data_IF_338951897020
#
_entry.id   IF_338951897020
#
_cell.length_a   1.000
_cell.length_b   1.000
_cell.length_c   1.000
_cell.angle_alpha   90.00
_cell.angle_beta   90.00
_cell.angle_gamma   90.00
#
_symmetry.space_group_name_H-M   'P 1'
#
loop_
_entity.id
_entity.type
_entity.pdbx_description
1 polymer ?
#
# COMPACT_ATOMS: atom_id res chain seq x y z
N UNK A 1 -0.19 -26.77 -30.05
CA UNK A 1 0.48 -25.72 -29.65
C UNK A 1 -0.15 -24.19 -29.16
N UNK A 2 0.64 -23.89 -28.42
CA UNK A 2 -0.14 -22.55 -27.99
C UNK A 2 -0.03 -21.05 -29.10
N UNK A 3 -0.95 -20.49 -29.89
CA UNK A 3 -0.31 -19.28 -30.24
C UNK A 3 -0.43 -18.13 -30.17
N UNK A 4 0.09 -17.92 -29.49
CA UNK A 4 0.79 -16.13 -29.04
C UNK A 4 0.19 -15.29 -29.43
N UNK A 5 -0.07 -15.13 -31.29
CA UNK A 5 -0.76 -14.07 -32.10
C UNK A 5 -1.94 -14.07 -31.77
N UNK A 6 -2.61 -15.71 -31.30
CA UNK A 6 -4.10 -15.69 -31.22
C UNK A 6 -4.61 -14.85 -29.84
N UNK A 7 -3.51 -15.22 -28.82
CA UNK A 7 -3.31 -14.57 -27.61
C UNK A 7 -3.65 -12.89 -27.41
N UNK A 8 -2.50 -12.44 -28.54
CA UNK A 8 -2.36 -11.07 -28.37
C UNK A 8 -3.34 -10.71 -29.23
N UNK A 9 -3.89 -11.36 -30.07
CA UNK A 9 -5.22 -10.69 -30.87
C UNK A 9 -6.52 -10.67 -30.05
N UNK A 10 -6.81 -11.24 -29.15
CA UNK A 10 -7.62 -11.92 -28.46
C UNK A 10 -7.44 -10.37 -26.86
N UNK A 11 -6.11 -10.39 -26.88
CA UNK A 11 -5.86 -8.92 -25.65
C UNK A 11 -6.16 -7.58 -26.37
N UNK A 12 -5.74 -7.52 -27.00
CA UNK A 12 -5.92 -6.41 -27.91
C UNK A 12 -7.03 -6.21 -28.55
N UNK A 13 -8.15 -6.93 -28.68
CA UNK A 13 -10.18 -7.08 -28.46
C UNK A 13 -10.10 -6.47 -27.55
N UNK A 14 -9.89 -7.34 -26.52
CA UNK A 14 -10.64 -7.03 -24.87
C UNK A 14 -10.23 -5.53 -24.96
N UNK A 15 -8.89 -5.12 -24.92
CA UNK A 15 -8.00 -3.66 -24.60
C UNK A 15 -9.02 -2.96 -25.14
N UNK A 16 -9.78 -2.65 -26.41
CA UNK A 16 -10.69 -1.84 -27.20
C UNK A 16 -12.03 -2.06 -26.50
N UNK A 17 -12.36 -2.88 -26.49
CA UNK A 17 -14.04 -3.26 -25.69
C UNK A 17 -13.74 -2.55 -24.12
N UNK A 18 -12.89 -2.60 -23.20
CA UNK A 18 -12.63 -2.20 -22.13
C UNK A 18 -12.36 -0.83 -22.14
N UNK A 19 -11.85 -0.29 -22.91
CA UNK A 19 -11.65 1.30 -23.06
C UNK A 19 -13.12 1.95 -23.51
N UNK A 20 -13.89 1.44 -23.94
CA UNK A 20 -15.27 2.27 -24.81
C UNK A 20 -16.43 2.01 -23.72
N UNK A 21 -15.98 1.14 -22.52
CA UNK A 21 -16.72 1.36 -21.53
C UNK A 21 -16.71 2.74 -20.49
N UNK A 22 -17.76 2.48 -20.17
CA UNK A 22 -17.72 4.74 -18.99
C UNK A 22 -17.45 3.86 -17.81
N UNK A 23 -17.48 2.54 -17.17
CA UNK A 23 -17.56 2.33 -16.14
C UNK A 23 -15.96 2.08 -15.81
N UNK A 24 -14.94 1.51 -16.57
CA UNK A 24 -13.86 1.29 -16.65
C UNK A 24 -13.10 2.94 -16.51
N UNK A 25 -13.27 4.37 -17.16
CA UNK A 25 -13.36 5.30 -16.87
C UNK A 25 -13.40 6.05 -15.46
N UNK A 26 -14.99 5.86 -14.67
CA UNK A 26 -14.98 5.83 -13.83
C UNK A 26 -14.28 5.06 -12.59
N UNK A 27 -13.70 3.94 -13.17
CA UNK A 27 -12.69 3.84 -11.95
C UNK A 27 -11.52 4.04 -12.17
N UNK A 28 -11.25 4.05 -12.88
CA UNK A 28 -10.21 5.00 -13.34
C UNK A 28 -9.61 6.65 -12.46
N UNK A 29 -10.57 7.51 -12.56
CA UNK A 29 -11.17 8.54 -12.15
C UNK A 29 -11.13 8.31 -11.06
N UNK A 30 -11.62 7.76 -10.32
CA UNK A 30 -11.95 7.10 -8.64
C UNK A 30 -10.74 6.98 -8.18
N UNK A 31 -9.78 6.03 -8.71
CA UNK A 31 -8.72 6.05 -8.39
C UNK A 31 -7.46 6.87 -8.21
N UNK A 32 -7.73 7.64 -9.48
CA UNK A 32 -6.60 9.10 -9.60
C UNK A 32 -7.01 10.12 -8.55
N UNK A 33 -8.36 10.30 -8.69
CA UNK A 33 -8.74 11.12 -7.51
C UNK A 33 -8.68 10.82 -6.33
N UNK A 34 -8.58 10.23 -5.31
CA UNK A 34 -8.17 9.31 -4.56
C UNK A 34 -6.78 9.45 -4.12
N UNK A 35 -6.41 8.94 -5.20
CA UNK A 35 -4.46 9.06 -4.67
C UNK A 35 -3.84 10.37 -4.41
N UNK A 36 -4.67 11.22 -5.71
CA UNK A 36 -3.86 12.43 -5.93
C UNK A 36 -4.15 13.63 -4.73
N UNK A 37 -5.34 13.75 -4.32
CA UNK A 37 -5.91 13.87 -2.89
C UNK A 37 -5.06 13.48 -1.67
N UNK A 38 -5.06 11.88 -1.80
CA UNK A 38 -4.13 11.51 -0.39
C UNK A 38 -2.45 12.46 -0.43
N UNK A 39 -2.15 11.70 -2.06
CA UNK A 39 -0.78 12.42 -1.61
C UNK A 39 -0.81 14.28 -1.34
N UNK A 40 -1.57 15.07 -1.86
CA UNK A 40 -1.61 15.95 -1.79
C UNK A 40 -1.76 16.37 -0.55
N UNK A 41 -2.76 15.99 0.57
CA UNK A 41 -3.17 15.61 2.11
C UNK A 41 -1.44 15.65 2.84
N UNK A 42 -1.29 14.67 2.55
CA UNK A 42 0.02 13.90 3.13
C UNK A 42 0.80 15.39 2.85
N UNK A 43 1.20 15.63 1.39
CA UNK A 43 2.13 16.70 1.36
C UNK A 43 1.80 17.98 1.85
N UNK A 44 0.77 18.33 1.84
CA UNK A 44 0.32 19.76 2.98
C UNK A 44 1.07 18.91 4.19
N UNK A 45 0.34 18.27 4.69
CA UNK A 45 0.84 18.01 6.38
C UNK A 45 1.69 17.81 6.56
N UNK A 46 3.25 17.23 5.49
CA UNK A 46 4.62 17.48 5.52
C UNK A 46 4.70 18.99 5.75
N UNK A 47 4.55 19.37 4.43
CA UNK A 47 5.03 20.88 3.88
C UNK A 47 4.58 22.39 5.02
N UNK A 48 3.53 21.68 6.02
CA UNK A 48 3.18 23.07 7.03
C UNK A 48 3.73 22.58 8.17
N UNK A 49 3.62 21.15 8.43
CA UNK A 49 3.89 20.76 9.91
C UNK A 49 4.85 20.15 10.18
N UNK A 50 5.72 20.05 9.60
CA UNK A 50 7.19 19.01 9.69
C UNK A 50 8.12 19.40 10.46
N UNK A 51 8.27 20.83 10.69
CA UNK A 51 8.82 21.48 11.59
C UNK A 51 8.75 21.38 13.37
N UNK A 52 6.88 21.41 13.51
CA UNK A 52 6.49 21.16 14.48
C UNK A 52 6.86 19.65 15.81
N UNK A 53 6.80 18.69 14.71
CA UNK A 53 6.69 17.19 15.10
C UNK A 53 7.63 16.21 13.99
N UNK A 54 8.70 15.26 15.12
CA UNK A 54 9.50 14.62 14.13
C UNK A 54 8.86 13.37 14.30
N UNK A 55 7.22 12.77 14.30
CA UNK A 55 6.21 12.03 13.77
C UNK A 55 5.71 13.08 12.24
N UNK A 56 5.43 14.10 11.89
CA UNK A 56 4.83 14.79 10.98
C UNK A 56 5.96 15.00 9.80
N UNK A 57 7.33 14.74 10.62
CA UNK A 57 8.15 14.87 9.26
C UNK A 57 8.25 13.48 8.79
N UNK A 58 7.98 12.69 9.59
CA UNK A 58 8.30 11.03 9.21
C UNK A 58 7.12 10.82 7.87
N UNK A 59 5.74 11.38 7.86
CA UNK A 59 5.08 11.43 7.16
C UNK A 59 4.74 12.16 5.92
N UNK A 60 6.21 12.01 5.31
CA UNK A 60 7.07 12.44 3.72
C UNK A 60 5.83 11.88 2.49
N UNK A 61 5.38 12.49 1.58
CA UNK A 61 4.72 11.73 0.78
C UNK A 61 6.08 10.97 -0.34
N UNK A 62 7.24 10.81 -0.10
CA UNK A 62 8.55 9.98 -0.70
C UNK A 62 8.32 8.78 -0.64
N UNK A 63 7.82 8.59 0.99
CA UNK A 63 8.16 7.16 1.31
C UNK A 63 6.70 6.56 1.50
N UNK A 64 5.79 7.38 1.57
CA UNK A 64 4.63 7.32 1.86
C UNK A 64 3.02 6.46 0.61
N UNK A 65 4.15 5.92 -0.62
CA UNK A 65 3.43 5.88 -1.52
C UNK A 65 2.83 4.28 -1.80
N UNK A 66 3.28 3.82 -0.61
CA UNK A 66 2.58 2.44 -0.38
C UNK A 66 1.15 2.56 0.43
N UNK A 67 0.52 3.78 1.27
CA UNK A 67 -0.09 3.96 2.23
C UNK A 67 -1.32 4.52 1.21
N UNK A 68 -1.08 5.42 0.55
CA UNK A 68 -2.11 6.20 -0.47
C UNK A 68 -2.40 5.12 -1.92
N UNK A 69 -1.05 4.72 -2.22
CA UNK A 69 -0.73 3.13 -3.35
C UNK A 69 -1.77 2.54 -3.29
N UNK A 70 -2.32 1.86 -1.93
CA UNK A 70 -3.43 0.71 -1.70
C UNK A 70 -4.57 1.73 -1.42
N UNK A 71 -4.88 2.34 -1.44
CA UNK A 71 -6.52 3.21 -1.42
C UNK A 71 -6.79 3.07 -3.15
N UNK A 72 -5.86 3.67 -4.21
CA UNK A 72 -5.70 3.72 -5.72
C UNK A 72 -5.99 2.36 -6.10
N UNK A 73 -4.81 0.71 -5.59
CA UNK A 73 -4.55 -0.45 -6.30
C UNK A 73 -6.11 -1.14 -5.66
N UNK A 74 -6.78 -0.39 -4.74
CA UNK A 74 -7.94 -0.92 -3.65
C UNK A 74 -9.18 -0.45 -4.95
N UNK A 75 -9.40 0.60 -5.20
CA UNK A 75 -10.25 1.12 -6.16
C UNK A 75 -10.30 0.65 -7.64
N UNK A 76 -8.90 0.21 -8.34
CA UNK A 76 -8.67 -0.37 -9.45
C UNK A 76 -8.85 -1.68 -9.26
N UNK A 77 -8.80 -2.36 -8.31
CA UNK A 77 -9.13 -3.81 -7.96
C UNK A 77 -10.72 -4.29 -7.97
N UNK A 78 -11.19 -3.43 -7.08
CA UNK A 78 -12.97 -3.75 -7.15
C UNK A 78 -13.28 -3.61 -8.71
N UNK A 79 -12.68 -2.56 -9.29
CA UNK A 79 -13.50 -1.75 -10.85
C UNK A 79 -12.76 -3.08 -11.80
N UNK A 80 -11.64 -3.88 -11.76
CA UNK A 80 -11.42 -4.98 -12.32
C UNK A 80 -12.16 -6.09 -12.18
N UNK A 81 -12.89 -6.55 -10.74
CA UNK A 81 -14.04 -7.33 -10.76
C UNK A 81 -14.91 -7.30 -11.50
N UNK A 82 -15.42 -5.91 -11.42
CA UNK A 82 -16.50 -5.42 -12.08
C UNK A 82 -15.82 -5.46 -13.69
N UNK A 83 -15.01 -5.23 -14.30
CA UNK A 83 -14.69 -5.87 -15.87
C UNK A 83 -14.32 -6.87 -15.66
N UNK A 84 -14.20 -7.94 -15.17
CA UNK A 84 -13.67 -9.35 -15.34
C UNK A 84 -15.26 -10.05 -15.64
N UNK A 85 -16.12 -9.89 -14.45
CA UNK A 85 -17.62 -10.70 -15.05
C UNK A 85 -17.99 -10.19 -15.89
N UNK A 86 -17.70 -8.73 -15.64
CA UNK A 86 -17.80 -8.46 -17.77
C UNK A 86 -18.71 -9.28 -18.63
N UNK A 87 -17.30 -10.04 -18.98
CA UNK A 87 -16.44 -10.44 -19.90
C UNK A 87 -17.59 -11.49 -20.49
N UNK A 88 -17.48 -12.76 -19.49
CA UNK A 88 -18.42 -13.71 -19.51
C UNK A 88 -19.78 -13.08 -19.55
N UNK A 89 -20.68 -12.24 -19.09
CA UNK A 89 -22.03 -11.55 -19.81
C UNK A 89 -21.86 -11.29 -20.99
N UNK A 90 -20.86 -10.51 -21.78
CA UNK A 90 -20.92 -10.20 -23.08
C UNK A 90 -20.89 -11.38 -23.82
N UNK A 91 -20.07 -12.64 -23.63
CA UNK A 91 -19.81 -13.77 -24.62
C UNK A 91 -20.68 -14.32 -24.52
N UNK A 92 -22.12 -14.75 -23.69
CA UNK A 92 -23.38 -15.13 -24.03
C UNK A 92 -24.52 -14.37 -24.72
N UNK A 93 -24.18 -13.00 -24.95
CA UNK A 93 -25.26 -12.38 -25.35
C UNK A 93 -24.59 -12.16 -26.96
N UNK A 94 -23.48 -11.79 -27.56
CA UNK A 94 -22.94 -11.78 -28.59
C UNK A 94 -22.89 -13.19 -29.12
N UNK A 95 -23.07 -14.00 -28.84
CA UNK A 95 -22.98 -15.77 -29.00
C UNK A 95 -21.68 -15.71 -29.54
N UNK A 96 -20.40 -15.53 -28.86
CA UNK A 96 -18.93 -15.44 -29.11
C UNK A 96 -18.65 -17.03 -29.63
N UNK A 97 -19.11 -17.94 -29.57
CA UNK A 97 -18.54 -19.90 -29.85
C UNK A 97 -19.13 -19.70 -31.33
N UNK A 98 -20.65 -19.42 -31.41
CA UNK A 98 -20.44 -19.61 -33.02
C UNK A 98 -19.33 -18.72 -33.82
N UNK A 99 -18.83 -17.41 -33.52
CA UNK A 99 -17.83 -16.77 -34.31
C UNK A 99 -16.34 -18.34 -33.23
N UNK A 100 -16.15 -18.66 -32.71
CA UNK A 100 -15.16 -19.22 -32.45
C UNK A 100 -15.14 -20.94 -33.30
N UNK A 101 -16.41 -21.05 -33.72
CA UNK A 101 -16.77 -22.42 -34.71
C UNK A 101 -15.91 -21.96 -36.25
N UNK A 102 -15.82 -20.78 -36.65
CA UNK A 102 -15.21 -20.42 -37.88
C UNK A 102 -13.90 -19.87 -37.69
N UNK A 103 -13.58 -19.73 -36.55
CA UNK A 103 -11.91 -19.02 -36.32
C UNK A 103 -11.55 -20.28 -34.47
N UNK A 104 -11.35 -21.09 -34.94
CA UNK A 104 -10.53 -22.05 -34.15
C UNK A 104 -9.63 -21.51 -33.05
N UNK A 105 -10.04 -21.12 -31.61
CA UNK A 105 -9.19 -20.99 -30.69
C UNK A 105 -9.39 -20.97 -29.55
N UNK A 106 -8.42 -21.81 -28.86
CA UNK A 106 -8.49 -22.95 -28.05
C UNK A 106 -9.16 -22.14 -26.39
N UNK A 107 -9.35 -22.73 -25.54
CA UNK A 107 -10.20 -22.03 -24.70
C UNK A 107 -9.29 -21.26 -23.58
N UNK A 108 -8.38 -21.58 -23.64
CA UNK A 108 -6.87 -21.36 -22.56
C UNK A 108 -6.43 -20.12 -23.40
N UNK A 109 -5.86 -20.07 -25.07
CA UNK A 109 -5.86 -18.98 -25.38
C UNK A 109 -6.53 -17.76 -25.20
N UNK A 110 -8.01 -17.95 -25.61
CA UNK A 110 -8.97 -17.25 -25.17
C UNK A 110 -8.97 -16.46 -23.90
N UNK A 111 -9.02 -17.64 -22.69
CA UNK A 111 -9.21 -17.35 -21.59
C UNK A 111 -8.15 -16.13 -21.25
N UNK A 112 -6.50 -16.48 -21.77
CA UNK A 112 -5.06 -16.17 -20.92
C UNK A 112 -5.30 -14.31 -21.74
N UNK A 113 -5.77 -14.19 -23.51
CA UNK A 113 -6.08 -13.34 -23.79
C UNK A 113 -6.59 -12.30 -23.63
N UNK A 114 -7.77 -12.47 -23.15
CA UNK A 114 -8.64 -11.58 -22.06
C UNK A 114 -8.50 -11.46 -20.82
N UNK A 115 -7.98 -12.04 -20.21
CA UNK A 115 -7.20 -11.93 -19.02
C UNK A 115 -5.72 -10.66 -19.14
N UNK A 116 -5.14 -11.01 -20.01
CA UNK A 116 -3.86 -10.15 -20.27
C UNK A 116 -4.41 -8.67 -20.89
N UNK A 117 -5.92 -8.70 -21.71
CA UNK A 117 -6.25 -7.57 -22.01
C UNK A 117 -6.90 -6.49 -21.26
N UNK A 118 -7.71 -7.25 -19.77
CA UNK A 118 -8.01 -6.35 -18.89
C UNK A 118 -6.99 -6.17 -17.56
N UNK A 119 -6.09 -6.98 -17.50
CA UNK A 119 -4.51 -6.94 -16.84
C UNK A 119 -3.69 -5.22 -17.04
N UNK A 120 -3.57 -5.30 -18.95
CA UNK A 120 -3.15 -4.90 -19.18
C UNK A 120 -4.19 -3.05 -19.37
N UNK A 121 -5.27 -2.93 -19.57
CA UNK A 121 -5.77 -1.84 -19.04
C UNK A 121 -6.05 -1.33 -17.79
N UNK A 122 -6.27 -2.35 -16.91
CA UNK A 122 -5.87 -1.48 -15.23
C UNK A 122 -4.53 -1.34 -14.85
N UNK A 123 -3.73 -1.73 -15.61
CA UNK A 123 -2.37 -1.67 -15.11
C UNK A 123 -2.05 -0.21 -16.09
N UNK A 124 -2.17 -0.01 -17.04
CA UNK A 124 -1.78 0.99 -18.08
C UNK A 124 -1.66 2.36 -17.04
N UNK A 125 -2.60 2.39 -16.33
CA UNK A 125 -3.16 3.71 -15.69
C UNK A 125 -2.32 4.43 -14.32
N UNK A 126 -1.42 3.52 -14.07
CA UNK A 126 -0.88 3.31 -13.15
C UNK A 126 0.46 3.89 -13.50
N UNK A 127 1.30 3.81 -14.49
CA UNK A 127 2.43 4.48 -15.32
C UNK A 127 1.66 5.73 -15.33
N UNK A 128 0.35 6.12 -15.37
CA UNK A 128 0.49 7.46 -15.63
C UNK A 128 -0.23 8.50 -14.75
N UNK A 129 -0.49 7.74 -13.39
CA UNK A 129 -0.80 8.09 -12.20
C UNK A 129 1.10 8.26 -11.99
N UNK A 130 1.81 7.45 -11.68
CA UNK A 130 3.22 7.44 -11.05
C UNK A 130 3.57 8.97 -11.95
N UNK A 131 3.67 9.24 -12.97
CA UNK A 131 4.37 9.77 -13.99
C UNK A 131 4.12 11.36 -13.48
N UNK A 132 2.44 11.32 -13.08
CA UNK A 132 1.69 12.66 -12.74
C UNK A 132 2.18 13.06 -11.60
N UNK A 133 2.55 12.43 -10.23
CA UNK A 133 2.79 12.63 -9.02
C UNK A 133 4.38 12.74 -8.74
N UNK A 134 5.40 11.99 -10.17
CA UNK A 134 7.03 12.10 -10.14
C UNK A 134 6.85 14.10 -10.31
N UNK A 135 5.87 14.22 -11.41
CA UNK A 135 6.01 15.49 -12.33
C UNK A 135 5.65 16.24 -10.90
N UNK A 136 4.67 16.19 -10.33
CA UNK A 136 4.21 17.42 -9.03
C UNK A 136 5.34 17.29 -8.08
N UNK A 137 5.94 16.26 -7.76
CA UNK A 137 6.71 15.89 -6.36
C UNK A 137 8.32 16.94 -7.52
N UNK A 138 8.42 16.80 -8.38
CA UNK A 138 9.70 17.87 -8.72
C UNK A 138 9.29 19.20 -7.96
N UNK A 139 7.97 19.40 -9.14
CA UNK A 139 7.82 21.00 -8.78
C UNK A 139 7.84 21.09 -7.40
N UNK A 140 7.07 20.53 -6.90
CA UNK A 140 7.16 20.85 -5.34
C UNK A 140 8.80 21.03 -4.54
N UNK A 141 9.75 20.26 -5.11
CA UNK A 141 10.90 19.93 -4.49
C UNK A 141 10.79 18.93 -3.65
N UNK A 142 10.22 18.14 -3.62
CA UNK A 142 10.10 17.14 -2.91
C UNK A 142 9.78 15.93 -3.66
N UNK A 143 10.88 15.48 -4.79
CA UNK A 143 10.75 14.54 -5.96
C UNK A 143 10.38 13.04 -5.23
N UNK A 144 9.72 12.03 -5.08
CA UNK A 144 9.03 10.90 -4.76
C UNK A 144 10.37 10.10 -5.81
N UNK A 145 11.07 8.85 -4.60
CA UNK A 145 11.78 7.65 -5.09
C UNK A 145 11.56 7.02 -6.45
N UNK A 146 12.61 7.25 -7.41
CA UNK A 146 12.08 6.44 -8.77
C UNK A 146 11.73 4.63 -8.22
N UNK A 147 12.65 4.32 -7.03
CA UNK A 147 12.38 2.60 -6.49
C UNK A 147 10.94 3.00 -6.31
N UNK A 148 10.91 3.48 -5.35
CA UNK A 148 9.49 3.94 -4.97
C UNK A 148 8.17 3.52 -5.48
N UNK A 149 8.09 4.54 -7.11
CA UNK A 149 7.54 4.24 -8.51
C UNK A 149 7.66 3.04 -9.18
N UNK A 150 9.04 1.82 -9.14
CA UNK A 150 9.23 1.42 -9.51
C UNK A 150 8.54 0.05 -9.03
N UNK A 151 8.90 0.13 -7.15
CA UNK A 151 7.72 -0.95 -6.18
C UNK A 151 5.96 -0.79 -6.33
N UNK A 152 5.73 0.39 -6.76
CA UNK A 152 4.05 0.85 -6.66
C UNK A 152 3.99 -0.02 -8.24
N UNK A 153 4.21 0.01 -9.31
CA UNK A 153 3.99 -0.48 -10.41
C UNK A 153 4.16 -1.52 -10.59
N UNK A 154 5.23 -2.22 -10.25
CA UNK A 154 6.08 -3.81 -10.66
C UNK A 154 5.37 -4.75 -9.56
N UNK A 155 5.61 -4.36 -7.80
CA UNK A 155 5.54 -5.17 -7.01
C UNK A 155 4.08 -5.20 -6.09
N UNK A 156 3.37 -3.72 -6.02
CA UNK A 156 2.41 -3.67 -5.61
C UNK A 156 1.13 -4.19 -6.92
N UNK A 157 0.81 -3.50 -7.68
CA UNK A 157 -0.17 -3.36 -8.31
C UNK A 157 -0.60 -4.34 -9.50
N UNK A 158 1.18 -4.62 -10.23
CA UNK A 158 0.97 -5.66 -11.16
C UNK A 158 0.76 -6.78 -10.48
N UNK A 159 1.36 -7.45 -9.45
CA UNK A 159 0.96 -8.96 -8.72
C UNK A 159 -0.98 -8.67 -8.04
N UNK A 160 -1.13 -7.78 -7.54
CA UNK A 160 -2.40 -7.35 -7.26
C UNK A 160 -3.54 -7.85 -8.43
N UNK A 161 -3.29 -7.24 -9.56
CA UNK A 161 -4.23 -7.61 -10.72
C UNK A 161 -3.92 -8.79 -11.21
N UNK A 162 -2.74 -9.33 -11.48
CA UNK A 162 -2.28 -10.57 -11.53
C UNK A 162 -2.89 -11.69 -11.01
N UNK A 163 -3.23 -11.46 -9.84
CA UNK A 163 -4.19 -12.19 -8.73
C UNK A 163 -5.95 -12.09 -8.56
N UNK A 164 -6.68 -10.79 -8.53
CA UNK A 164 -7.86 -10.73 -8.41
C UNK A 164 -8.69 -10.86 -9.90
N UNK A 165 -7.43 -10.40 -10.57
CA UNK A 165 -8.14 -10.77 -12.35
C UNK A 165 -8.77 -12.32 -12.57
N UNK A 166 -7.49 -13.27 -12.54
CA UNK A 166 -7.69 -14.35 -13.02
C UNK A 166 -8.66 -15.17 -11.76
N UNK A 167 -8.73 -14.91 -10.16
CA UNK A 167 -9.63 -15.11 -8.92
C UNK A 167 -10.89 -14.63 -9.41
N UNK A 168 -11.32 -13.85 -10.26
CA UNK A 168 -13.01 -13.50 -10.29
C UNK A 168 -12.87 -14.44 -12.07
N UNK A 169 -12.28 -14.46 -12.75
CA UNK A 169 -12.76 -15.42 -13.48
C UNK A 169 -12.70 -16.72 -13.24
N UNK A 170 -11.93 -17.83 -12.62
CA UNK A 170 -12.36 -18.61 -11.51
C UNK A 170 -13.84 -18.92 -10.74
N UNK A 171 -13.63 -17.59 -10.12
CA UNK A 171 -15.32 -17.80 -8.87
C UNK A 171 -16.16 -17.63 -9.86
N UNK A 172 -16.15 -17.10 -10.76
CA UNK A 172 -17.01 -16.78 -11.82
C UNK A 172 -17.59 -18.46 -12.56
N UNK A 173 -16.92 -19.08 -12.84
CA UNK A 173 -16.77 -20.16 -13.46
C UNK A 173 -17.44 -21.26 -12.87
N UNK A 174 -16.77 -21.22 -11.18
CA UNK A 174 -17.53 -22.03 -9.95
C UNK A 174 -18.65 -21.80 -9.73
N UNK A 175 -19.19 -20.96 -9.74
CA UNK A 175 -20.31 -20.26 -9.01
C UNK A 175 -21.61 -20.29 -9.94
N UNK A 176 -21.00 -20.45 -11.22
CA UNK A 176 -22.34 -20.52 -12.17
C UNK A 176 -22.93 -18.85 -12.37
N UNK A 177 -23.41 -18.33 -10.88
CA UNK A 177 -24.74 -16.59 -10.93
C UNK A 177 -22.84 -15.69 -10.81
N UNK A 178 -23.22 -14.73 -12.05
CA UNK A 178 -22.68 -13.20 -12.25
C UNK A 178 -22.55 -13.11 -11.09
N UNK A 179 -23.88 -12.87 -10.62
CA UNK A 179 -23.73 -11.48 -9.15
C UNK A 179 -23.19 -12.38 -7.90
N UNK A 180 -23.64 -13.39 -7.45
CA UNK A 180 -23.04 -14.05 -6.26
C UNK A 180 -21.40 -14.23 -6.26
N UNK A 181 -20.85 -14.39 -7.69
CA UNK A 181 -19.75 -14.25 -7.87
C UNK A 181 -18.63 -13.14 -7.80
N UNK A 182 -19.17 -12.33 -8.14
CA UNK A 182 -18.56 -10.27 -8.00
C UNK A 182 -18.77 -10.55 -6.37
N UNK A 183 -20.03 -10.78 -5.83
CA UNK A 183 -20.47 -10.44 -4.69
C UNK A 183 -19.22 -11.23 -3.48
N UNK A 184 -18.80 -12.44 -3.83
CA UNK A 184 -17.77 -13.08 -3.08
C UNK A 184 -16.29 -12.87 -3.35
N UNK A 185 -16.20 -12.32 -4.69
CA UNK A 185 -15.33 -11.82 -4.63
C UNK A 185 -14.46 -10.02 -3.90
N UNK A 186 -15.68 -9.22 -3.97
CA UNK A 186 -15.70 -8.05 -3.44
C UNK A 186 -15.27 -8.24 -2.15
N UNK A 187 -16.41 -9.28 -1.41
CA UNK A 187 -16.73 -9.36 -0.02
C UNK A 187 -15.05 -10.26 0.61
N UNK A 188 -14.29 -10.85 0.11
CA UNK A 188 -13.09 -11.22 -0.12
C UNK A 188 -11.96 -9.99 -0.13
N UNK A 189 -11.90 -8.62 -0.95
CA UNK A 189 -11.51 -8.26 -0.98
C UNK A 189 -11.75 -7.07 0.14
N UNK A 190 -12.75 -7.25 0.50
CA UNK A 190 -13.25 -6.05 1.21
C UNK A 190 -12.84 -6.36 2.98
N UNK A 191 -12.90 -8.39 2.72
CA UNK A 191 -12.39 -8.91 4.03
C UNK A 191 -10.69 -8.69 3.99
N UNK A 192 -10.33 -8.43 3.53
CA UNK A 192 -8.59 -8.35 2.73
C UNK A 192 -8.20 -6.86 3.66
N UNK A 193 -9.37 -5.70 4.03
CA UNK A 193 -8.91 -4.89 4.22
C UNK A 193 -9.31 -4.49 5.46
N UNK A 194 -10.22 -5.37 6.17
CA UNK A 194 -10.87 -5.28 7.52
C UNK A 194 -9.52 -5.81 8.64
N UNK A 195 -9.63 -7.13 7.52
CA UNK A 195 -8.18 -8.11 8.67
C UNK A 195 -6.95 -7.16 8.55
N UNK A 196 -6.45 -6.53 7.55
CA UNK A 196 -5.44 -5.50 7.54
C UNK A 196 -5.41 -4.75 8.62
N UNK A 197 -6.83 -4.01 8.77
CA UNK A 197 -6.80 -3.16 10.06
C UNK A 197 -6.86 -3.60 11.52
N UNK A 198 -7.74 -4.74 11.53
CA UNK A 198 -8.09 -5.88 12.61
C UNK A 198 -7.09 -6.81 13.42
N UNK A 199 -6.57 -7.16 12.68
CA UNK A 199 -5.46 -8.28 12.97
C UNK A 199 -4.28 -7.88 12.93
N UNK A 200 -3.73 -8.55 14.25
CA UNK A 200 -2.07 -8.13 14.56
C UNK A 200 -1.07 -7.67 13.81
N UNK A 201 -0.26 -6.83 13.25
CA UNK A 201 0.63 -6.72 12.19
C UNK A 201 1.48 -7.85 11.58
N UNK A 202 1.54 -8.55 12.34
CA UNK A 202 2.40 -9.55 12.42
C UNK A 202 1.66 -11.18 11.44
N UNK A 203 -0.07 -10.63 11.61
CA UNK A 203 -0.84 -11.59 10.85
C UNK A 203 -1.37 -10.48 9.22
N UNK A 204 -1.35 -9.44 9.68
CA UNK A 204 -1.80 -8.51 8.28
C UNK A 204 -1.26 -9.01 6.97
N UNK A 205 -0.17 -9.02 6.99
CA UNK A 205 0.76 -9.45 5.48
C UNK A 205 0.16 -10.88 5.23
N UNK A 206 -0.47 -11.37 5.44
CA UNK A 206 -0.78 -12.72 5.23
C UNK A 206 -2.10 -12.69 4.38
N UNK A 207 -2.70 -11.60 4.94
CA UNK A 207 -3.86 -11.40 4.26
C UNK A 207 -4.08 -10.23 3.31
N UNK A 208 -3.00 -8.82 3.00
CA UNK A 208 -2.64 -8.46 2.01
C UNK A 208 -2.65 -8.61 0.34
N UNK A 209 -4.04 -9.06 -0.32
CA UNK A 209 -4.44 -8.94 -1.72
C UNK A 209 -3.37 -8.05 -2.40
N UNK A 210 -3.49 -6.64 -1.89
CA UNK A 210 -3.14 -5.83 -2.33
C UNK A 210 -1.76 -5.19 -2.66
N UNK A 211 -0.76 -6.10 -1.80
CA UNK A 211 0.65 -5.55 -1.79
C UNK A 211 1.09 -4.89 -1.15
N UNK A 212 0.52 -4.34 -0.48
CA UNK A 212 1.04 -2.96 0.48
C UNK A 212 1.80 -3.47 1.76
N UNK A 213 2.08 -4.03 2.12
CA UNK A 213 2.42 -4.00 3.20
C UNK A 213 3.81 -4.84 2.08
N UNK A 214 4.13 -4.93 1.12
CA UNK A 214 5.27 -5.41 0.45
C UNK A 214 6.17 -4.26 -0.22
N UNK A 215 5.30 -3.33 -0.05
CA UNK A 215 5.88 -1.95 -0.03
C UNK A 215 6.88 -0.66 0.74
N UNK A 216 6.54 -1.55 2.05
CA UNK A 216 7.59 -0.83 3.04
C UNK A 216 9.10 -1.27 2.86
N UNK A 217 9.17 -1.80 1.95
CA UNK A 217 10.51 -2.33 1.12
C UNK A 217 11.63 -1.03 0.39
N UNK A 218 11.28 0.40 0.19
CA UNK A 218 11.90 1.37 -0.68
C UNK A 218 13.29 2.18 0.04
N UNK A 219 12.96 2.61 1.52
CA UNK A 219 13.79 3.46 2.00
C UNK A 219 14.89 2.99 3.21
N UNK A 220 16.17 2.39 3.10
CA UNK A 220 17.26 1.81 3.60
C UNK A 220 17.11 2.80 5.16
N UNK A 221 16.55 4.19 5.31
CA UNK A 221 16.24 4.56 6.68
C UNK A 221 15.10 3.91 7.21
N UNK A 222 14.36 3.82 7.14
CA UNK A 222 13.05 3.11 8.14
C UNK A 222 13.07 1.89 8.76
N UNK A 223 14.00 0.40 7.88
CA UNK A 223 14.21 -0.73 8.32
C UNK A 223 15.24 -0.15 9.52
N UNK A 224 16.35 0.70 10.06
CA UNK A 224 17.35 1.22 10.75
C UNK A 224 16.68 1.98 12.17
N UNK A 225 15.21 2.18 12.15
CA UNK A 225 14.34 2.30 13.27
C UNK A 225 13.66 1.34 13.97
N UNK A 226 13.20 0.32 12.76
CA UNK A 226 12.55 -0.86 13.76
C UNK A 226 13.54 -1.80 14.55
N UNK A 227 14.90 -1.69 13.77
CA UNK A 227 15.65 -2.83 14.02
C UNK A 227 16.46 -1.53 14.95
N UNK A 228 16.05 -1.34 16.35
CA UNK A 228 17.11 -1.38 17.81
C UNK A 228 17.68 -2.37 17.91
N UNK A 229 19.43 -2.40 18.08
CA UNK A 229 20.46 -3.15 18.66
C UNK A 229 19.50 -4.05 19.73
N UNK A 230 18.78 -3.68 20.06
CA UNK A 230 18.00 -4.85 21.22
C UNK A 230 17.82 -6.35 20.61
N UNK A 231 16.98 -6.41 19.55
CA UNK A 231 15.84 -7.14 18.63
C UNK A 231 17.14 -8.29 18.20
N UNK A 232 18.70 -8.41 18.52
CA UNK A 232 19.39 -9.19 18.29
C UNK A 232 18.90 -10.96 19.09
N UNK A 233 18.04 -9.76 19.92
CA UNK A 233 18.48 -11.75 21.51
C UNK A 233 16.95 -11.79 20.58
N UNK A 234 16.12 -11.70 20.31
CA UNK A 234 14.64 -12.54 19.63
C UNK A 234 15.27 -13.98 18.94
N UNK A 235 15.98 -14.03 18.72
CA UNK A 235 16.28 -15.36 17.89
C UNK A 235 17.01 -16.54 19.16
N UNK A 236 17.31 -15.89 20.21
CA UNK A 236 17.71 -16.73 21.19
C UNK A 236 16.83 -17.01 21.56
N UNK A 237 15.31 -17.02 21.57
CA UNK A 237 13.96 -17.47 22.35
C UNK A 237 13.54 -18.49 21.76
N UNK A 238 13.87 -18.74 20.45
CA UNK A 238 13.09 -20.04 19.89
C UNK A 238 13.89 -21.28 20.42
N UNK A 239 15.41 -21.34 20.53
CA UNK A 239 16.08 -22.33 21.41
C UNK A 239 16.29 -22.94 22.59
N UNK A 240 15.07 -22.30 23.34
CA UNK A 240 14.48 -22.94 24.88
C UNK A 240 14.27 -24.18 24.43
N UNK A 241 14.51 -25.54 24.41
CA UNK A 241 14.12 -26.97 25.24
C UNK A 241 13.14 -26.00 26.16
N UNK A 242 11.71 -26.73 26.24
CA UNK A 242 10.61 -26.88 27.20
C UNK A 242 11.19 -27.38 28.60
N UNK A 243 11.73 -26.49 29.31
CA UNK A 243 12.33 -27.06 30.74
C UNK A 243 10.87 -27.62 31.55
N UNK A 244 10.76 -28.39 31.34
CA UNK A 244 9.74 -29.28 32.85
C UNK A 244 9.73 -28.28 33.95
N UNK A 245 8.25 -27.87 33.95
CA UNK A 245 7.91 -27.09 35.68
C UNK A 245 8.16 -28.35 36.22
N UNK A 246 8.62 -28.12 36.99
CA UNK A 246 8.70 -29.31 38.86
C UNK A 246 7.62 -28.66 39.24
N UNK A 247 7.31 -29.68 39.63
CA UNK A 247 5.57 -29.31 40.75
C UNK A 247 6.61 -28.84 42.16
N UNK A 248 5.78 -27.66 42.64
CA UNK A 248 5.68 -26.85 43.71
C UNK A 248 5.02 -27.03 44.76
N UNK A 249 4.56 -28.22 45.02
CA UNK A 249 3.80 -28.22 46.83
C UNK A 249 5.14 -27.66 47.47
N UNK A 250 5.21 -26.89 48.24
CA UNK A 250 5.11 -26.88 49.51
C UNK A 250 5.85 -25.63 50.31
N UNK A 251 5.65 -24.56 51.17
CA UNK A 251 5.96 -24.54 51.92
C UNK A 251 6.36 -22.66 52.32
N UNK A 252 4.69 -22.10 52.43
CA UNK A 252 5.05 -20.85 53.01
C UNK A 252 5.82 -20.87 54.35
N UNK A 253 6.83 -19.71 54.85
CA UNK A 253 6.12 -19.02 56.04
C UNK A 253 6.45 -17.45 55.96
N UNK A 254 5.42 -17.12 56.74
CA UNK A 254 5.26 -15.66 57.26
C UNK A 254 6.49 -15.55 57.61
N UNK A 255 6.96 -13.92 57.81
CA UNK A 255 7.32 -12.85 59.19
C UNK A 255 8.67 -11.86 58.21
N UNK A 256 9.15 -10.69 58.20
CA UNK A 256 8.98 -9.75 59.16
C UNK A 256 8.85 -8.20 58.80
N UNK A 257 8.35 -7.75 59.41
CA UNK A 257 7.88 -6.26 59.14
C UNK A 257 9.22 -5.41 59.58
N UNK A 258 9.74 -4.08 58.77
CA UNK A 258 9.86 -2.70 59.16
C UNK A 258 9.28 -2.01 58.02
N UNK A 259 8.87 -0.37 58.25
CA UNK A 259 9.15 0.20 57.39
C UNK A 259 10.07 1.47 58.26
N UNK A 260 10.81 2.15 57.13
CA UNK A 260 11.54 3.07 58.01
C UNK A 260 11.20 4.50 56.80
N UNK A 261 11.19 5.71 57.46
CA UNK A 261 10.98 6.53 56.89
C UNK A 261 12.33 7.36 57.04
N UNK A 262 12.96 8.05 55.96
CA UNK A 262 13.31 9.55 56.18
C UNK A 262 13.12 10.50 55.33
N UNK A 263 12.57 11.45 55.84
CA UNK A 263 12.81 13.02 54.84
C UNK A 263 14.08 13.62 54.60
N UNK A 264 14.74 14.16 53.24
CA UNK A 264 15.17 15.11 53.65
C UNK A 264 14.67 16.19 52.09
N UNK A 265 14.22 17.38 52.90
CA UNK A 265 14.48 18.47 51.92
C UNK A 265 15.83 18.72 51.61
N UNK A 266 15.65 19.50 49.95
CA UNK A 266 17.12 19.96 49.81
C UNK A 266 16.44 21.35 48.54
N UNK A 267 16.21 22.48 49.30
CA UNK A 267 16.29 24.13 48.96
C UNK A 267 17.35 24.37 47.92
N UNK A 268 17.36 25.59 47.36
CA UNK A 268 18.43 26.02 47.11
C UNK A 268 19.39 25.31 45.53
N UNK A 269 19.20 26.66 45.10
CA UNK A 269 19.91 27.88 44.81
C UNK A 269 19.39 28.33 42.99
N UNK A 270 18.91 29.87 42.93
CA UNK A 270 19.25 31.11 42.07
C UNK A 270 20.61 30.39 41.22
N UNK A 271 20.52 30.59 40.09
CA UNK A 271 21.36 31.72 39.21
C UNK A 271 20.81 32.08 38.09
N UNK A 272 20.18 33.38 38.45
CA UNK A 272 19.77 34.48 37.39
C UNK A 272 21.28 34.71 36.88
N UNK A 273 21.95 34.39 35.23
CA UNK A 273 22.72 35.17 33.97
C UNK A 273 22.37 35.85 33.50
N UNK A 274 22.49 37.44 33.69
CA UNK A 274 22.19 38.33 32.82
C UNK A 274 23.17 38.78 31.73
N UNK A 275 22.68 38.50 30.50
CA UNK A 275 23.84 39.10 29.24
C UNK A 275 23.29 40.58 29.46
N UNK A 276 24.18 41.11 29.29
CA UNK A 276 24.46 42.76 28.44
C UNK A 276 24.08 42.41 27.32
N UNK A 277 23.88 43.76 26.97
CA UNK A 277 23.37 44.16 25.33
C UNK A 277 25.07 44.73 25.10
N UNK A 278 25.42 44.15 23.51
CA UNK A 278 26.62 45.06 22.68
C UNK A 278 26.17 46.46 21.96
N UNK A 279 26.83 47.06 22.25
CA UNK A 279 26.65 48.52 21.49
C UNK A 279 26.90 48.86 20.34
N UNK A 280 26.34 49.20 19.10
CA UNK A 280 26.42 49.67 17.75
C UNK A 280 27.84 49.65 16.86
N UNK A 281 27.83 49.56 15.95
CA UNK A 281 28.73 50.84 15.00
C UNK A 281 27.94 50.76 14.33
N UNK A 282 27.55 52.52 13.91
CA UNK A 282 27.35 53.29 12.89
C UNK A 282 27.71 53.02 11.42
N UNK A 283 26.97 53.92 10.47
CA UNK A 283 27.30 54.54 9.45
C UNK A 283 28.42 54.61 8.81
N UNK A 284 28.58 53.91 7.39
CA UNK A 284 29.12 54.58 6.06
C UNK A 284 27.87 55.12 5.15
N UNK A 285 27.46 56.46 4.99
CA UNK A 285 26.65 56.84 3.98
C UNK A 285 27.23 57.74 2.69
N UNK A 286 26.31 57.49 1.36
CA UNK A 286 26.66 58.36 0.48
C UNK A 286 27.79 57.87 -0.03
N UNK A 287 27.67 58.02 -1.71
CA UNK A 287 26.49 58.57 -2.25
C UNK A 287 26.76 58.46 -3.96
N UNK A 288 26.17 58.54 -4.66
CA UNK A 288 25.49 58.56 -6.39
C UNK A 288 26.94 58.94 -7.28
N UNK A 289 26.74 58.31 -8.19
CA UNK A 289 26.08 58.74 -9.77
C UNK A 289 25.79 57.53 -10.31
#
# INVERSE_FOLDING_TARGET
MIDLGAIWASAVAEMRVTRRLVRYWIFTALAFALFLIAYGYYALLHGAFSFFSATIAWLNPRFLLGAFGFWYCFVLMVGAVFLAFEVRGRDTRERISEVLDVRPITNLELLFGRMLGIVLMVWLPTFVISAVVYVIGVIVKAPIQPISLLSFIFVMTLPAFLFVIPLTFLVTLVVRVRLVAAVAVLALLGASVVTLFWTPIAWGTAFDISGSTALDLPSDVAPLIVREPGQAGQRDLESFPVLLVPDARGALPRHALRPHHRHRHRTNRFHAGAQPPLPGRSRCRASPR
#
